data_IF_935870811789
#
_entry.id   IF_935870811789
#
_cell.length_a   1.000
_cell.length_b   1.000
_cell.length_c   1.000
_cell.angle_alpha   90.00
_cell.angle_beta   90.00
_cell.angle_gamma   90.00
#
_symmetry.space_group_name_H-M   'P 1'
#
loop_
_entity.id
_entity.type
_entity.pdbx_description
1 polymer ?
#
# COMPACT_ATOMS: atom_id res chain seq x y z
N UNK A 1 2.16 14.73 17.45
CA UNK A 1 1.81 14.76 15.72
C UNK A 1 0.85 13.48 15.84
N UNK A 2 -0.45 14.33 15.40
CA UNK A 2 -1.26 13.20 15.20
C UNK A 2 -1.18 12.31 14.26
N UNK A 3 -1.38 11.15 14.71
CA UNK A 3 -1.29 9.70 13.78
C UNK A 3 -2.63 9.82 13.23
N UNK A 4 -2.58 10.02 12.37
CA UNK A 4 -3.38 9.72 11.13
C UNK A 4 -3.77 8.48 10.67
N UNK A 5 -5.25 8.19 10.78
CA UNK A 5 -5.08 6.81 10.85
C UNK A 5 -4.91 6.42 9.52
N UNK A 6 -4.62 5.27 8.95
CA UNK A 6 -4.34 4.41 7.69
C UNK A 6 -5.30 4.80 6.65
N UNK A 7 -6.35 5.06 7.21
CA UNK A 7 -7.85 5.51 6.13
C UNK A 7 -7.43 6.52 5.55
N UNK A 8 -6.79 7.67 6.73
CA UNK A 8 -6.89 9.11 6.25
C UNK A 8 -5.43 9.29 5.43
N UNK A 9 -4.48 8.37 5.89
CA UNK A 9 -3.67 8.76 4.80
C UNK A 9 -3.73 8.28 3.54
N UNK A 10 -3.87 6.77 3.59
CA UNK A 10 -4.50 6.24 1.98
C UNK A 10 -5.47 7.18 0.94
N UNK A 11 -6.47 7.69 1.99
CA UNK A 11 -7.54 9.11 1.34
C UNK A 11 -6.86 10.31 0.58
N UNK A 12 -5.80 10.81 1.61
CA UNK A 12 -4.77 11.72 0.90
C UNK A 12 -3.70 11.60 -0.32
N UNK A 13 -3.63 9.84 -0.15
CA UNK A 13 -2.60 9.59 -1.60
C UNK A 13 -3.59 8.92 -2.76
N UNK A 14 -4.23 9.28 -2.81
CA UNK A 14 -5.09 8.67 -3.70
C UNK A 14 -5.97 10.30 -4.39
N UNK A 15 -5.52 11.04 -3.81
CA UNK A 15 -6.64 12.89 -4.36
C UNK A 15 -7.60 12.20 -3.63
N UNK A 16 -7.84 11.87 -2.53
CA UNK A 16 -9.60 11.82 -2.12
C UNK A 16 -10.35 10.86 -2.54
N UNK A 17 -9.82 10.36 -4.43
CA UNK A 17 -10.83 9.29 -4.97
C UNK A 17 -10.26 8.36 -5.28
N UNK A 18 -11.12 7.23 -5.34
CA UNK A 18 -10.79 5.84 -5.62
C UNK A 18 -11.26 5.64 -7.67
N UNK A 19 -10.67 5.38 -8.08
CA UNK A 19 -10.74 4.36 -8.74
C UNK A 19 -10.95 2.92 -8.94
N UNK A 20 -11.60 2.00 -9.72
CA UNK A 20 -11.60 0.44 -10.02
C UNK A 20 -9.84 0.36 -10.33
N UNK A 21 -9.64 1.02 -11.69
CA UNK A 21 -7.97 0.65 -11.97
C UNK A 21 -7.00 0.69 -10.87
N UNK A 22 -7.29 1.25 -9.71
CA UNK A 22 -6.40 1.49 -8.34
C UNK A 22 -6.49 0.09 -7.58
N UNK A 23 -7.13 -0.54 -7.99
CA UNK A 23 -7.54 -1.67 -7.12
C UNK A 23 -6.52 -2.68 -6.32
N UNK A 24 -5.80 -2.78 -7.08
CA UNK A 24 -4.41 -3.65 -7.39
C UNK A 24 -4.02 -2.61 -6.58
N UNK A 25 -3.23 -1.58 -6.32
CA UNK A 25 -2.40 -1.12 -6.27
C UNK A 25 -2.84 -0.25 -4.22
N UNK A 26 -4.05 -0.21 -4.16
CA UNK A 26 -5.01 -0.54 -2.49
C UNK A 26 -5.09 -1.75 -2.05
N UNK A 27 -4.67 -2.72 -2.68
CA UNK A 27 -4.90 -4.08 -2.32
C UNK A 27 -3.49 -4.30 -1.84
N UNK A 28 -2.42 -3.89 -2.34
CA UNK A 28 -0.43 -3.99 -2.14
C UNK A 28 -0.33 -3.41 -0.93
N UNK A 29 -1.73 -2.19 -0.95
CA UNK A 29 -0.85 -0.92 0.30
C UNK A 29 -1.39 -2.05 1.54
N UNK A 30 -2.66 -2.10 1.29
CA UNK A 30 -3.73 -2.56 2.62
C UNK A 30 -2.68 -3.89 3.18
N UNK A 31 -2.13 -4.52 2.05
CA UNK A 31 -1.57 -5.99 2.36
C UNK A 31 -0.16 -6.26 3.14
N UNK A 32 0.42 -4.57 2.78
CA UNK A 32 1.66 -4.52 3.20
C UNK A 32 1.14 -4.14 4.73
N UNK A 33 0.08 -3.16 4.78
CA UNK A 33 -0.27 -2.21 6.08
C UNK A 33 -0.22 -3.40 6.79
N UNK A 34 -1.28 -4.61 6.99
CA UNK A 34 -1.90 -5.15 7.31
C UNK A 34 -0.43 -6.14 7.95
N UNK A 35 0.48 -6.53 7.16
CA UNK A 35 1.55 -7.33 7.67
C UNK A 35 2.71 -6.14 8.81
N UNK A 36 2.79 -5.22 8.53
CA UNK A 36 3.38 -4.59 9.64
C UNK A 36 2.50 -3.98 11.10
N UNK A 37 0.96 -3.76 11.02
CA UNK A 37 0.27 -4.64 12.13
C UNK A 37 0.61 -5.57 13.14
N UNK A 38 1.16 -6.31 12.09
CA UNK A 38 0.59 -8.14 12.77
C UNK A 38 2.73 -8.31 13.09
N UNK A 39 3.25 -7.79 12.39
CA UNK A 39 4.57 -8.19 12.35
C UNK A 39 4.84 -8.88 14.03
N UNK A 40 4.69 -8.08 14.83
CA UNK A 40 5.41 -7.93 16.07
C UNK A 40 5.09 -9.64 16.62
N UNK A 41 3.73 -9.70 16.80
CA UNK A 41 2.57 -11.06 17.01
C UNK A 41 2.98 -12.09 15.94
N UNK A 42 3.67 -12.12 15.03
CA UNK A 42 3.86 -13.38 14.27
C UNK A 42 5.01 -14.59 14.77
N UNK A 43 5.58 -14.14 15.79
CA UNK A 43 6.08 -15.06 16.55
C UNK A 43 5.80 -15.94 17.65
N UNK A 44 4.25 -15.21 17.98
CA UNK A 44 3.39 -16.04 18.66
C UNK A 44 2.52 -16.95 17.77
N UNK A 45 2.58 -16.73 16.79
CA UNK A 45 1.65 -17.24 15.54
C UNK A 45 1.91 -18.68 14.93
N UNK A 46 1.29 -19.79 14.92
CA UNK A 46 1.91 -21.00 13.63
C UNK A 46 1.88 -20.32 12.28
N UNK A 47 2.36 -20.81 10.84
CA UNK A 47 2.13 -20.28 10.00
C UNK A 47 0.89 -20.15 9.06
N UNK A 48 0.00 -21.30 9.37
CA UNK A 48 -1.62 -21.12 9.36
C UNK A 48 -2.40 -19.90 9.68
N UNK A 49 -2.17 -19.58 10.89
CA UNK A 49 -2.40 -18.48 11.87
C UNK A 49 -1.96 -17.23 11.70
N UNK A 50 -0.87 -17.49 11.03
CA UNK A 50 -0.58 -15.72 10.38
C UNK A 50 -0.82 -15.53 8.99
N UNK A 51 -0.96 -16.54 8.04
CA UNK A 51 -1.87 -16.17 6.79
C UNK A 51 -3.39 -16.02 7.07
N UNK A 52 -3.93 -16.59 7.96
CA UNK A 52 -5.48 -15.89 8.14
C UNK A 52 -5.80 -14.58 9.29
N UNK A 53 -4.79 -14.27 9.91
CA UNK A 53 -4.44 -13.18 10.38
C UNK A 53 -4.26 -11.88 10.01
N UNK A 54 -3.41 -12.06 9.06
CA UNK A 54 -3.05 -10.95 7.83
C UNK A 54 -4.10 -11.03 6.90
N UNK A 55 -5.22 -11.64 6.05
CA UNK A 55 -6.32 -11.84 5.71
C UNK A 55 -7.48 -11.13 6.12
N UNK A 56 -7.71 -11.43 7.78
CA UNK A 56 -8.87 -11.04 7.97
C UNK A 56 -7.88 -9.61 8.53
N UNK A 57 -7.23 -9.20 8.95
CA UNK A 57 -6.65 -7.94 9.10
C UNK A 57 -6.90 -7.08 7.42
N UNK A 58 -5.92 -6.98 6.84
CA UNK A 58 -6.38 -7.08 5.79
C UNK A 58 -7.98 -6.53 5.19
N UNK A 59 -8.85 -7.26 5.35
CA UNK A 59 -11.01 -7.24 5.34
C UNK A 59 -10.66 -6.18 6.09
N UNK A 60 -10.54 -5.81 7.41
CA UNK A 60 -10.84 -4.95 8.59
C UNK A 60 -10.04 -3.66 8.04
N UNK A 61 -9.23 -3.69 7.49
CA UNK A 61 -8.39 -2.23 6.93
C UNK A 61 -9.08 -1.90 5.91
N UNK A 62 -9.69 -2.69 4.63
CA UNK A 62 -10.80 -2.20 3.94
C UNK A 62 -11.70 -1.94 4.48
N UNK A 63 -12.75 -2.05 5.36
CA UNK A 63 -13.48 -1.92 5.89
C UNK A 63 -13.66 -0.86 6.61
N UNK A 64 -12.52 -0.19 6.63
CA UNK A 64 -12.50 1.30 7.77
C UNK A 64 -11.76 2.67 6.64
N UNK A 65 -12.05 1.96 5.14
CA UNK A 65 -12.22 3.16 4.27
C UNK A 65 -13.00 3.34 3.79
N UNK A 66 -14.22 4.45 4.39
CA UNK A 66 -15.17 4.98 4.09
C UNK A 66 -15.33 6.06 2.79
N UNK A 67 -14.07 6.49 2.33
CA UNK A 67 -14.19 7.08 0.96
C UNK A 67 -14.49 6.44 -0.42
N UNK A 68 -14.43 4.91 0.12
CA UNK A 68 -14.52 3.99 -1.28
C UNK A 68 -16.38 3.49 -0.73
N UNK A 69 -16.78 3.43 -2.16
CA UNK A 69 -17.91 2.85 -1.97
C UNK A 69 -17.95 1.26 -1.95
N UNK A 70 -18.53 0.43 -0.39
CA UNK A 70 -19.12 -0.91 -0.25
C UNK A 70 -18.22 -1.79 -0.98
N UNK A 71 -19.03 -1.69 -2.51
CA UNK A 71 -19.58 -2.35 -3.52
C UNK A 71 -17.44 -2.40 -3.66
N UNK A 72 -17.15 -1.88 -3.69
CA UNK A 72 -15.52 -1.61 -4.61
C UNK A 72 -14.63 -2.28 -3.39
N UNK A 73 -14.98 -2.22 -2.30
CA UNK A 73 -13.97 -2.79 -1.29
C UNK A 73 -13.95 -4.04 -1.24
N UNK A 74 -14.99 -4.51 -1.50
CA UNK A 74 -15.34 -6.14 -1.81
C UNK A 74 -14.50 -6.78 -2.64
N UNK A 75 -14.13 -5.64 -3.76
CA UNK A 75 -13.87 -6.56 -4.91
C UNK A 75 -12.16 -5.91 -4.77
N UNK A 76 -11.60 -5.10 -3.61
CA UNK A 76 -10.33 -4.81 -3.34
C UNK A 76 -9.71 -6.41 -2.79
N UNK A 77 -10.34 -7.62 -2.53
CA UNK A 77 -10.32 -8.73 -1.84
C UNK A 77 -10.73 -9.85 -3.42
N UNK A 78 -10.48 -9.30 -4.01
CA UNK A 78 -10.83 -10.50 -5.24
C UNK A 78 -9.23 -10.63 -5.62
N UNK A 79 -9.32 -11.68 -6.60
CA UNK A 79 -7.97 -12.14 -6.66
C UNK A 79 -8.01 -11.96 -8.47
N UNK A 80 -9.08 -11.54 -9.02
CA UNK A 80 -9.10 -11.09 -10.77
C UNK A 80 -10.26 -10.52 -10.76
N UNK A 81 -10.13 -9.38 -11.55
CA UNK A 81 -11.43 -8.57 -11.84
C UNK A 81 -12.44 -9.40 -12.66
N UNK A 82 -12.29 -10.07 -13.37
CA UNK A 82 -13.13 -10.62 -14.44
C UNK A 82 -13.96 -12.22 -13.65
N UNK A 83 -13.24 -12.44 -12.96
CA UNK A 83 -13.85 -13.75 -12.38
C UNK A 83 -14.50 -13.75 -11.19
N UNK A 84 -14.48 -12.36 -10.17
CA UNK A 84 -14.29 -12.02 -8.79
C UNK A 84 -14.04 -13.43 -8.25
N UNK A 85 -12.99 -13.85 -8.35
CA UNK A 85 -12.86 -14.46 -7.30
C UNK A 85 -12.16 -14.21 -5.87
N UNK A 86 -12.71 -14.74 -5.01
CA UNK A 86 -11.86 -13.80 -3.74
C UNK A 86 -10.46 -14.43 -3.72
N UNK A 87 -9.44 -13.60 -2.71
CA UNK A 87 -8.16 -14.09 -2.19
C UNK A 87 -8.44 -14.97 -1.04
N UNK A 88 -7.35 -15.85 -1.40
CA UNK A 88 -7.44 -16.93 -0.42
C UNK A 88 -6.47 -16.26 0.92
N UNK A 89 -6.56 -16.78 2.04
CA UNK A 89 -5.25 -16.49 3.00
C UNK A 89 -4.16 -16.95 2.62
N UNK A 90 -4.21 -17.87 1.70
CA UNK A 90 -2.26 -18.37 1.61
C UNK A 90 -1.66 -17.69 -0.20
N UNK A 91 -2.66 -16.60 -0.78
CA UNK A 91 -2.60 -16.34 -1.62
C UNK A 91 -1.86 -15.07 -1.49
N UNK A 92 -3.13 -14.37 -0.22
CA UNK A 92 -2.80 -12.94 0.40
C UNK A 92 -1.36 -12.73 0.85
N UNK A 93 -0.91 -14.15 1.71
CA UNK A 93 0.63 -14.13 2.39
C UNK A 93 1.54 -14.53 1.10
N UNK A 94 1.49 -15.10 -0.11
CA UNK A 94 2.33 -15.32 -1.04
C UNK A 94 2.88 -13.79 -1.55
N UNK A 95 1.55 -12.93 -1.69
CA UNK A 95 1.53 -11.67 -2.73
C UNK A 95 2.22 -10.83 -1.21
N UNK A 96 1.74 -10.90 -0.23
CA UNK A 96 2.47 -9.85 1.01
C UNK A 96 4.36 -10.34 0.69
N UNK A 97 4.28 -11.72 0.65
CA UNK A 97 5.84 -11.55 1.00
C UNK A 97 6.55 -11.14 -0.14
N UNK A 98 5.64 -11.19 -1.62
CA UNK A 98 6.65 -10.52 -2.59
C UNK A 98 6.72 -9.25 -2.48
N UNK A 99 5.89 -8.67 -2.30
CA UNK A 99 5.35 -6.91 -1.86
C UNK A 99 6.73 -6.99 -1.14
N UNK A 100 7.01 -7.14 0.07
CA UNK A 100 8.08 -7.06 1.00
C UNK A 100 9.36 -7.50 0.53
N UNK A 101 9.66 -8.27 -0.40
CA UNK A 101 10.75 -8.79 -1.46
C UNK A 101 11.05 -7.44 -2.17
N UNK A 102 10.36 -7.03 -3.14
CA UNK A 102 10.19 -5.98 -3.87
C UNK A 102 10.35 -4.62 -3.37
N UNK A 103 9.88 -4.40 -2.17
CA UNK A 103 10.25 -2.90 -1.15
C UNK A 103 11.95 -3.29 -0.91
N UNK A 104 11.89 -3.73 -0.58
CA UNK A 104 13.12 -4.49 -0.33
C UNK A 104 14.07 -4.63 -1.33
N UNK A 105 14.14 -4.69 -3.19
CA UNK A 105 15.21 -4.59 -3.54
C UNK A 105 14.51 -3.73 -4.35
N UNK A 106 13.70 -3.17 -4.37
CA UNK A 106 13.63 -1.38 -5.43
C UNK A 106 13.51 -0.49 -4.81
N UNK A 107 12.66 -0.27 -3.80
CA UNK A 107 12.33 0.68 -3.18
C UNK A 107 13.58 1.10 -2.24
N UNK A 108 13.68 0.31 -1.34
CA UNK A 108 14.86 0.68 0.07
C UNK A 108 16.05 1.30 -0.50
N UNK A 109 16.90 0.51 -1.59
CA UNK A 109 17.76 0.87 -2.16
C UNK A 109 17.88 2.76 -2.69
N UNK A 110 16.54 2.89 -3.52
CA UNK A 110 16.81 3.45 -4.26
C UNK A 110 15.65 5.64 -3.37
N UNK A 111 15.63 4.86 -1.82
CA UNK A 111 14.67 5.78 -1.33
C UNK A 111 15.97 6.56 0.04
N UNK A 112 17.15 5.58 -0.47
CA UNK A 112 18.32 5.87 0.78
C UNK A 112 18.85 7.38 0.63
N UNK A 113 19.52 7.41 -0.77
CA UNK A 113 20.05 9.07 -1.41
C UNK A 113 19.07 10.27 -0.83
N UNK A 114 17.94 9.99 -0.61
CA UNK A 114 16.44 11.06 -0.32
C UNK A 114 16.62 10.97 0.97
N UNK A 115 17.22 10.13 2.06
CA UNK A 115 16.88 10.04 3.73
C UNK A 115 17.86 10.96 4.40
N UNK A 116 16.95 11.79 5.25
CA UNK A 116 17.65 13.42 5.45
C UNK A 116 17.24 13.30 6.79
N UNK A 117 17.57 13.20 7.52
CA UNK A 117 17.20 13.64 9.25
C UNK A 117 17.06 15.24 9.85
N UNK A 118 17.21 16.08 8.86
CA UNK A 118 16.30 17.47 8.83
C UNK A 118 15.56 17.57 8.08
N UNK A 119 14.73 16.60 7.07
CA UNK A 119 13.78 16.82 6.24
C UNK A 119 12.65 15.94 7.13
N UNK A 120 11.48 16.37 7.26
CA UNK A 120 10.31 15.16 7.11
C UNK A 120 10.13 14.01 6.47
N UNK A 121 9.51 13.23 7.05
CA UNK A 121 9.22 11.76 6.23
C UNK A 121 8.67 12.15 4.88
N UNK A 122 7.10 13.20 4.75
CA UNK A 122 6.91 13.85 3.49
C UNK A 122 7.42 14.17 2.40
N UNK A 123 8.35 15.42 3.18
CA UNK A 123 9.46 15.56 2.08
C UNK A 123 10.39 14.50 1.84
N UNK A 124 11.14 13.98 2.41
CA UNK A 124 11.64 12.85 1.90
C UNK A 124 11.21 11.70 0.72
N UNK A 125 9.78 11.75 1.24
CA UNK A 125 9.12 10.56 0.31
C UNK A 125 8.51 11.85 -1.40
N UNK A 126 8.23 12.88 -1.46
CA UNK A 126 7.94 13.76 -2.18
C UNK A 126 9.35 14.14 -3.19
N UNK A 127 10.60 14.13 -2.29
CA UNK A 127 11.85 14.15 -3.09
C UNK A 127 11.64 12.58 -4.37
N UNK A 128 11.86 11.74 -3.33
CA UNK A 128 11.38 10.58 -4.18
C UNK A 128 10.34 10.19 -5.37
N UNK A 129 9.58 10.57 -4.98
CA UNK A 129 8.73 10.86 -5.86
C UNK A 129 8.90 11.54 -7.46
N UNK A 130 8.81 12.54 -6.85
CA UNK A 130 9.90 13.93 -7.74
C UNK A 130 11.02 13.07 -8.58
N UNK A 131 11.93 12.35 -8.08
CA UNK A 131 12.93 11.94 -8.77
C UNK A 131 12.58 10.74 -9.81
N UNK A 132 11.51 10.20 -9.36
CA UNK A 132 11.24 9.11 -10.11
C UNK A 132 10.17 9.62 -11.24
N UNK A 133 9.65 10.36 -11.11
CA UNK A 133 8.75 11.37 -12.13
C UNK A 133 9.72 11.82 -13.49
N UNK A 134 10.39 12.47 -12.69
CA UNK A 134 11.58 12.66 -13.65
C UNK A 134 12.50 11.63 -14.48
N UNK A 135 12.63 10.90 -13.94
CA UNK A 135 13.75 9.58 -14.52
C UNK A 135 12.38 8.78 -15.45
N UNK A 136 11.17 8.79 -15.12
CA UNK A 136 10.14 8.25 -16.40
C UNK A 136 9.64 9.18 -17.26
N UNK A 137 9.11 10.62 -17.04
CA UNK A 137 8.79 11.37 -18.26
C UNK A 137 9.69 11.98 -18.68
N UNK A 138 11.11 12.15 -18.25
CA UNK A 138 12.49 12.58 -19.54
C UNK A 138 12.52 14.49 -19.03
N UNK A 139 11.33 14.70 -17.91
CA UNK A 139 11.54 16.19 -18.07
C UNK A 139 11.85 16.78 -16.77
N UNK A 140 12.78 17.39 -16.52
CA UNK A 140 13.40 17.77 -15.30
C UNK A 140 12.35 19.18 -14.61
N UNK A 141 12.66 19.19 -13.64
CA UNK A 141 12.32 20.23 -12.35
C UNK A 141 10.27 20.35 -12.89
N UNK A 142 9.84 19.97 -13.65
CA UNK A 142 8.11 19.97 -13.75
C UNK A 142 7.84 18.99 -12.00
N UNK A 143 6.84 19.73 -11.40
CA UNK A 143 6.10 18.82 -10.88
C UNK A 143 5.25 17.73 -10.90
N UNK A 144 5.93 16.54 -10.24
CA UNK A 144 4.89 15.14 -10.60
C UNK A 144 3.26 15.86 -9.98
N UNK A 145 2.40 15.02 -10.85
CA UNK A 145 1.02 15.19 -10.59
C UNK A 145 1.15 14.88 -9.60
N UNK A 146 -0.25 15.70 -8.63
CA UNK A 146 -0.49 15.19 -7.30
C UNK A 146 -1.49 14.17 -7.14
N UNK A 147 -2.33 14.34 -8.35
CA UNK A 147 -3.32 12.65 -8.88
C UNK A 147 -2.68 12.51 -9.57
N UNK A 148 -3.43 10.84 -9.18
CA UNK A 148 -3.41 9.89 -10.29
C UNK A 148 -4.52 9.67 -11.19
N UNK A 149 -4.52 9.75 -12.44
CA UNK A 149 -5.23 9.94 -13.40
C UNK A 149 -4.93 8.85 -14.38
#
# INVERSE_FOLDING_TARGET
MSDEGFAAKLMDLLGGRYSPAMRRSVQTVVLYEADRCLRERYSALRLFQRKIALYDTASDLINTLSFIPPYHRIEIMFRTASGKVPLSPDLAWRRMKLIDREVQKTIIPKIRPFLDPDKSHKECCDDFIQAQYEAVSGIKGKKHPTVWE
#
